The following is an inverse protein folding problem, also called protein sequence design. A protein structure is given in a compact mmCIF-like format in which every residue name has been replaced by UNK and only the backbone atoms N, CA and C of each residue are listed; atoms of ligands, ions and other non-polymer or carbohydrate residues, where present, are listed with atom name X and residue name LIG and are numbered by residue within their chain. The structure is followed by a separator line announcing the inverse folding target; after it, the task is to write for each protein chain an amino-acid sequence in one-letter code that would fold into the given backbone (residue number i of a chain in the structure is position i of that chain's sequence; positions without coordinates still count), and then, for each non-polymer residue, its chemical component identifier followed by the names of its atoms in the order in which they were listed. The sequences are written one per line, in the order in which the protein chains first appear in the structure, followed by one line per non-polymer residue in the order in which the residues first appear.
data_IF_826386637512
#
_entry.id   IF_826386637512
#
_cell.length_a   1.000
_cell.length_b   1.000
_cell.length_c   1.000
_cell.angle_alpha   90.00
_cell.angle_beta   90.00
_cell.angle_gamma   90.00
#
_symmetry.space_group_name_H-M   'P 1'
#
loop_
_entity.id
_entity.type
_entity.pdbx_description
1 polymer ?
#
# COMPACT_ATOMS: atom_id res chain seq x y z
N UNK A 1 11.12 8.15 -7.37
CA UNK A 1 10.93 7.67 -6.00
C UNK A 1 11.68 8.81 -4.93
N UNK A 2 10.95 9.55 -4.20
CA UNK A 2 11.48 10.66 -3.31
C UNK A 2 12.56 9.68 -1.97
N UNK A 3 12.43 8.59 -1.71
CA UNK A 3 13.41 8.11 -0.73
C UNK A 3 14.44 6.73 -1.28
N UNK A 4 13.63 6.50 -1.98
CA UNK A 4 14.27 5.19 -2.28
C UNK A 4 14.76 5.45 -3.86
N UNK A 5 16.12 4.92 -4.11
CA UNK A 5 16.18 4.94 -5.51
C UNK A 5 15.79 3.48 -5.89
N UNK A 6 14.74 2.90 -7.30
CA UNK A 6 14.48 2.11 -7.83
C UNK A 6 14.63 2.43 -9.20
N UNK A 7 16.18 1.44 -9.22
CA UNK A 7 16.68 1.79 -10.81
C UNK A 7 16.12 1.05 -11.48
N UNK A 8 16.17 1.65 -12.60
CA UNK A 8 15.87 1.21 -14.02
C UNK A 8 14.40 0.24 -13.87
N UNK A 9 13.75 -0.16 -13.17
CA UNK A 9 12.59 -0.80 -13.61
C UNK A 9 11.08 0.14 -13.11
N UNK A 10 10.97 1.19 -12.85
CA UNK A 10 9.78 2.10 -11.63
C UNK A 10 10.06 3.60 -12.02
N UNK A 11 10.06 4.28 -13.32
CA UNK A 11 10.40 5.65 -14.13
C UNK A 11 8.80 6.00 -13.68
N UNK A 12 8.05 5.47 -13.74
CA UNK A 12 6.90 6.21 -13.09
C UNK A 12 6.53 6.98 -11.95
N UNK A 13 7.45 6.16 -10.92
CA UNK A 13 7.74 6.59 -9.56
C UNK A 13 8.27 7.93 -9.23
N UNK A 14 8.71 8.66 -9.88
CA UNK A 14 9.84 9.80 -10.24
C UNK A 14 8.90 10.67 -10.26
N UNK A 15 7.91 10.73 -11.21
CA UNK A 15 6.97 12.07 -11.36
C UNK A 15 5.35 11.57 -11.11
N UNK A 16 5.10 12.68 -10.50
CA UNK A 16 3.55 12.49 -9.27
C UNK A 16 2.37 12.24 -10.33
N UNK A 17 2.74 13.06 -11.58
CA UNK A 17 1.64 12.99 -12.78
C UNK A 17 1.52 11.87 -13.49
N UNK A 18 2.26 10.68 -13.81
CA UNK A 18 3.00 9.65 -14.20
C UNK A 18 2.29 8.34 -13.20
N UNK A 19 3.02 9.11 -11.76
CA UNK A 19 2.65 8.17 -10.69
C UNK A 19 1.08 8.07 -10.57
N UNK A 20 0.10 8.83 -10.86
CA UNK A 20 -1.34 9.14 -10.75
C UNK A 20 -1.97 8.42 -12.33
N UNK A 21 -1.40 9.04 -13.15
CA UNK A 21 -1.98 7.49 -14.32
C UNK A 21 -1.64 6.29 -13.78
N UNK A 22 -0.13 5.54 -13.39
CA UNK A 22 -0.09 4.36 -13.63
C UNK A 22 -1.10 3.94 -12.30
N UNK A 23 -1.25 4.30 -10.89
CA UNK A 23 -2.24 4.38 -10.42
C UNK A 23 -4.03 3.69 -10.63
N UNK A 24 -4.00 4.54 -11.62
CA UNK A 24 -5.51 4.78 -11.98
C UNK A 24 -5.55 3.15 -13.14
N UNK A 25 -4.55 3.49 -14.11
CA UNK A 25 -4.01 1.87 -14.71
C UNK A 25 -4.28 0.53 -14.12
N UNK A 26 -3.82 1.09 -12.89
CA UNK A 26 -4.12 -0.63 -12.31
C UNK A 26 -5.31 -0.51 -11.22
N UNK A 27 -6.16 0.61 -11.11
CA UNK A 27 -7.35 0.74 -10.22
C UNK A 27 -8.27 -0.26 -11.97
N UNK A 28 -8.31 0.29 -12.97
CA UNK A 28 -9.07 0.03 -13.78
C UNK A 28 -8.38 -1.52 -14.28
N UNK A 29 -7.31 -1.93 -14.02
CA UNK A 29 -7.10 -3.58 -14.06
C UNK A 29 -7.76 -4.36 -13.02
N UNK A 30 -7.72 -4.14 -12.29
CA UNK A 30 -8.75 -4.27 -10.59
C UNK A 30 -9.74 -4.87 -11.76
N UNK A 31 -10.27 -3.37 -11.44
CA UNK A 31 -11.72 -3.50 -12.23
C UNK A 31 -12.06 -4.87 -13.02
N UNK A 32 -11.33 -5.00 -13.86
CA UNK A 32 -11.19 -5.72 -15.01
C UNK A 32 -11.18 -6.56 -14.67
N UNK A 33 -9.96 -7.07 -14.05
CA UNK A 33 -9.73 -9.23 -13.14
C UNK A 33 -11.03 -9.15 -11.92
N UNK A 34 -12.25 -8.30 -11.54
CA UNK A 34 -12.84 -8.69 -10.56
C UNK A 34 -13.82 -9.19 -11.42
N UNK A 35 -14.07 -8.32 -12.22
CA UNK A 35 -15.36 -8.60 -13.25
C UNK A 35 -15.44 -10.05 -14.18
N UNK A 36 -13.73 -10.28 -14.79
CA UNK A 36 -13.55 -11.33 -15.32
C UNK A 36 -13.32 -12.79 -14.76
N UNK A 37 -12.33 -12.58 -14.13
CA UNK A 37 -12.11 -13.87 -12.87
C UNK A 37 -13.12 -13.97 -11.89
N UNK A 38 -12.65 -15.78 -11.99
CA UNK A 38 -13.81 -15.75 -10.92
C UNK A 38 -13.01 -17.04 -9.77
N UNK A 39 -12.06 -16.48 -9.53
CA UNK A 39 -11.37 -16.36 -8.15
C UNK A 39 -11.31 -15.09 -7.44
N UNK A 40 -11.62 -15.47 -5.53
CA UNK A 40 -11.85 -14.59 -4.74
C UNK A 40 -10.87 -13.41 -4.86
N UNK A 41 -10.98 -12.23 -4.74
CA UNK A 41 -10.12 -11.34 -4.39
C UNK A 41 -10.12 -10.71 -3.09
N UNK A 42 -9.10 -10.52 -2.32
CA UNK A 42 -9.13 -9.85 -0.76
C UNK A 42 -8.22 -8.68 -1.06
N UNK A 43 -8.98 -7.48 -0.39
CA UNK A 43 -8.93 -6.33 -0.99
C UNK A 43 -8.47 -5.79 0.70
N UNK A 44 -6.77 -5.30 1.26
CA UNK A 44 -6.45 -5.20 2.77
C UNK A 44 -6.32 -3.67 2.66
N UNK A 45 -6.67 -2.67 3.21
CA UNK A 45 -6.83 -1.62 3.30
C UNK A 45 -5.34 -2.08 4.19
N UNK A 46 -4.36 -0.90 4.04
CA UNK A 46 -2.93 -0.51 4.95
C UNK A 46 -3.56 -0.26 6.66
N UNK A 47 -4.52 0.51 6.62
CA UNK A 47 -4.89 1.47 7.69
C UNK A 47 -5.25 0.68 9.06
N UNK A 48 -6.20 -0.12 8.17
CA UNK A 48 -6.92 -1.45 8.70
C UNK A 48 -6.00 -2.50 9.43
N UNK A 49 -4.67 -2.85 8.53
CA UNK A 49 -4.20 -3.58 8.92
C UNK A 49 -3.23 -3.55 10.28
N UNK A 50 -2.58 -1.87 9.89
CA UNK A 50 -1.87 -1.23 11.49
C UNK A 50 -2.80 -1.38 12.56
N UNK A 51 -3.69 -0.96 12.17
CA UNK A 51 -4.57 0.15 13.37
C UNK A 51 -5.06 -2.07 14.03
N UNK A 52 -5.53 -2.78 13.36
CA UNK A 52 -6.37 -4.36 13.60
C UNK A 52 -5.48 -5.09 12.98
N UNK A 53 -4.34 -5.56 13.25
CA UNK A 53 -3.27 -6.52 13.15
C UNK A 53 -3.68 -7.53 12.81
N UNK A 54 -4.09 -8.30 14.26
CA UNK A 54 -4.72 -10.02 14.45
C UNK A 54 -6.22 -9.76 13.91
N UNK A 55 -6.67 -9.36 13.74
CA UNK A 55 -8.36 -8.64 13.15
C UNK A 55 -7.73 -9.12 11.89
N UNK A 56 -7.06 -8.84 11.31
CA UNK A 56 -6.93 -8.56 9.75
C UNK A 56 -6.04 -9.62 9.09
N UNK A 57 -4.84 -10.11 10.12
CA UNK A 57 -3.75 -10.98 9.94
C UNK A 57 -5.19 -12.23 9.82
N UNK A 58 -6.24 -12.70 10.63
CA UNK A 58 -7.11 -14.01 11.02
C UNK A 58 -7.75 -13.97 10.00
N UNK A 59 -8.39 -12.58 9.03
CA UNK A 59 -9.39 -12.93 7.75
C UNK A 59 -8.00 -13.01 6.67
N UNK A 60 -7.09 -12.60 6.93
CA UNK A 60 -6.18 -12.78 5.16
C UNK A 60 -6.34 -14.81 5.35
N UNK A 61 -5.80 -15.06 6.62
CA UNK A 61 -5.19 -16.70 6.71
C UNK A 61 -6.90 -17.16 6.70
N UNK A 62 -7.90 -16.80 6.94
CA UNK A 62 -9.26 -17.72 6.48
C UNK A 62 -9.33 -17.26 5.13
N UNK A 63 -8.93 -16.14 4.76
CA UNK A 63 -9.28 -16.36 3.31
C UNK A 63 -8.44 -17.14 2.14
N UNK A 64 -7.29 -17.35 2.93
CA UNK A 64 -6.48 -18.05 2.11
C UNK A 64 -7.25 -19.77 2.42
N UNK A 65 -7.91 -20.04 3.11
CA UNK A 65 -8.17 -21.20 3.65
C UNK A 65 -7.15 -22.38 3.99
N UNK A 66 -6.26 -21.59 5.26
CA UNK A 66 -5.37 -22.00 6.31
C UNK A 66 -5.78 -21.99 7.47
N UNK A 67 -5.41 -22.80 8.39
CA UNK A 67 -5.20 -22.59 10.24
C UNK A 67 -4.59 -21.77 10.57
N UNK A 68 -5.55 -20.78 11.67
CA UNK A 68 -4.66 -19.56 11.96
C UNK A 68 -3.20 -20.41 13.08
N UNK A 69 -1.98 -19.54 12.89
CA UNK A 69 -1.43 -19.68 13.77
C UNK A 69 -0.85 -18.10 14.99
N UNK A 70 -0.57 -18.20 16.12
CA UNK A 70 0.05 -16.79 16.27
C UNK A 70 0.97 -16.53 15.72
N UNK A 71 1.85 -17.20 15.35
CA UNK A 71 3.20 -16.87 14.55
C UNK A 71 2.93 -15.77 13.52
N UNK A 72 1.93 -15.33 12.85
CA UNK A 72 1.26 -14.65 11.92
C UNK A 72 1.30 -13.48 12.68
N UNK A 73 0.93 -13.18 13.81
CA UNK A 73 1.39 -11.64 14.55
C UNK A 73 3.27 -11.38 15.31
N UNK A 74 3.86 -12.42 14.89
CA UNK A 74 5.30 -11.94 15.46
C UNK A 74 6.58 -12.48 13.83
N UNK A 75 5.55 -11.79 13.05
CA UNK A 75 6.12 -11.76 11.81
C UNK A 75 7.99 -11.77 11.68
N UNK A 76 8.06 -10.72 12.30
CA UNK A 76 9.14 -9.46 12.49
C UNK A 76 10.24 -10.75 13.46
N UNK A 77 9.97 -11.62 14.22
CA UNK A 77 10.74 -12.87 14.25
C UNK A 77 11.62 -13.68 13.40
N UNK A 78 10.82 -13.66 12.08
CA UNK A 78 11.10 -14.68 11.28
C UNK A 78 12.49 -14.30 10.43
N UNK A 79 13.18 -15.62 10.52
CA UNK A 79 14.97 -15.41 10.30
C UNK A 79 15.36 -15.02 8.72
N UNK A 80 14.68 -15.49 7.65
CA UNK A 80 14.57 -15.54 6.12
C UNK A 80 14.98 -14.53 5.90
N UNK A 81 16.12 -14.10 4.61
CA UNK A 81 16.31 -12.96 4.02
C UNK A 81 15.12 -12.47 3.79
N UNK A 82 15.53 -11.10 4.07
CA UNK A 82 14.70 -10.10 2.91
C UNK A 82 15.06 -9.43 2.08
N UNK A 83 14.92 -9.63 0.79
CA UNK A 83 15.82 -9.07 -0.26
C UNK A 83 15.13 -7.55 -1.03
N UNK A 84 14.08 -6.64 -0.15
CA UNK A 84 13.41 -5.31 -0.71
C UNK A 84 13.68 -4.25 0.09
N UNK A 85 13.58 -3.06 -0.50
CA UNK A 85 13.67 -1.89 -0.24
C UNK A 85 13.01 -1.39 1.74
N UNK A 86 12.23 -2.32 1.97
CA UNK A 86 11.49 -2.13 3.26
C UNK A 86 11.99 -3.07 4.13
N UNK A 87 13.12 -3.43 3.79
CA UNK A 87 14.15 -4.63 4.83
C UNK A 87 13.69 -4.18 6.19
N UNK A 88 14.33 -3.09 6.58
CA UNK A 88 14.26 -2.50 8.06
C UNK A 88 12.91 -2.42 8.38
N UNK A 89 11.80 -2.03 7.92
CA UNK A 89 10.40 -2.17 8.41
C UNK A 89 10.24 -3.34 8.54
N UNK A 90 10.21 -4.41 7.75
CA UNK A 90 9.49 -5.57 8.12
C UNK A 90 9.69 -6.66 9.12
N UNK A 91 11.41 -6.16 9.20
CA UNK A 91 11.89 -6.00 10.60
C UNK A 91 11.60 -6.21 12.02
N UNK A 92 10.75 -5.06 11.91
CA UNK A 92 9.75 -4.55 13.05
C UNK A 92 8.54 -4.98 13.17
N UNK A 93 7.93 -4.99 14.67
CA UNK A 93 6.37 -5.35 14.41
C UNK A 93 5.60 -4.36 14.53
N UNK A 94 4.55 -4.72 13.84
CA UNK A 94 3.45 -3.63 13.44
C UNK A 94 3.57 -1.86 14.16
N UNK A 95 3.50 -1.22 13.50
CA UNK A 95 3.37 0.42 13.49
C UNK A 95 2.85 1.21 13.01
N UNK A 96 2.73 2.55 13.69
CA UNK A 96 2.27 3.57 13.43
C UNK A 96 2.50 4.74 12.64
N UNK A 97 3.44 4.62 12.95
CA UNK A 97 4.31 5.69 12.21
C UNK A 97 4.48 6.46 10.73
N UNK A 98 3.91 5.41 10.15
CA UNK A 98 3.82 5.37 8.72
C UNK A 98 2.51 5.90 7.69
N UNK A 99 1.65 5.78 9.08
CA UNK A 99 -0.13 6.54 8.42
C UNK A 99 0.21 8.10 8.48
N UNK A 100 -0.45 8.39 7.71
CA UNK A 100 -0.49 9.93 7.70
C UNK A 100 0.77 10.52 7.10
N UNK A 101 1.87 9.99 7.38
CA UNK A 101 2.97 10.94 6.87
C UNK A 101 3.14 11.28 5.88
N UNK A 102 2.43 11.32 4.88
CA UNK A 102 2.08 11.75 3.58
C UNK A 102 1.69 12.91 3.48
N UNK A 103 0.92 13.93 4.81
CA UNK A 103 0.52 15.20 5.25
C UNK A 103 1.65 15.71 5.66
N UNK A 104 2.87 15.66 5.79
CA UNK A 104 4.22 15.93 5.91
C UNK A 104 4.21 17.14 4.27
N UNK A 105 4.01 16.59 3.45
CA UNK A 105 4.26 16.55 1.68
C UNK A 105 3.02 17.37 1.22
N UNK A 106 2.00 17.27 1.96
CA UNK A 106 0.72 17.78 1.64
C UNK A 106 0.54 18.58 0.51
N UNK A 107 1.23 19.88 0.38
CA UNK A 107 1.39 20.66 -0.21
C UNK A 107 2.15 20.45 -1.41
N UNK A 108 3.29 19.56 -1.61
CA UNK A 108 3.78 18.72 -3.01
C UNK A 108 3.02 18.09 -3.94
N UNK A 109 1.82 17.56 -2.92
CA UNK A 109 1.10 16.43 -3.77
C UNK A 109 0.22 16.76 -4.78
N UNK A 110 -0.38 18.00 -4.92
CA UNK A 110 -0.78 18.90 -5.67
C UNK A 110 -1.23 17.75 -7.63
N UNK A 111 0.01 17.55 -8.05
CA UNK A 111 -0.30 17.17 -9.49
C UNK A 111 -0.31 15.61 -9.31
N UNK A 112 -0.27 14.90 -8.22
CA UNK A 112 -0.71 13.97 -8.23
C UNK A 112 -2.36 13.76 -8.19
N UNK A 113 -2.88 14.49 -7.03
CA UNK A 113 -4.48 14.07 -6.82
C UNK A 113 -4.70 14.73 -7.80
N UNK A 114 -4.53 15.91 -9.06
CA UNK A 114 -5.24 16.22 -9.81
C UNK A 114 -5.14 14.60 -10.80
N UNK A 115 -4.02 13.69 -11.24
CA UNK A 115 -3.65 12.88 -11.93
C UNK A 115 -4.60 11.51 -11.72
N UNK A 116 -4.92 11.52 -10.32
CA UNK A 116 -5.91 10.71 -9.79
C UNK A 116 -7.52 11.58 -9.89
N UNK A 117 -7.58 12.14 -10.41
CA UNK A 117 -9.17 12.56 -10.17
C UNK A 117 -9.27 13.31 -9.10
N UNK A 118 -8.50 14.13 -7.66
CA UNK A 118 -9.20 14.07 -6.78
C UNK A 118 -9.06 15.73 -6.87
N UNK A 119 -10.00 16.16 -6.21
CA UNK A 119 -9.81 17.87 -5.77
C UNK A 119 -8.73 18.48 -5.29
N UNK A 120 -8.14 19.75 -5.80
CA UNK A 120 -6.87 19.93 -5.37
C UNK A 120 -7.13 21.15 -3.91
N UNK A 121 -6.02 20.29 -2.76
CA UNK A 121 -6.39 21.00 -1.44
C UNK A 121 -6.78 22.26 -1.46
N UNK A 122 -6.53 23.02 -2.40
CA UNK A 122 -6.90 24.83 -2.67
C UNK A 122 -7.97 25.12 -2.92
N UNK A 123 -9.15 23.60 -3.55
CA UNK A 123 -10.53 23.91 -3.50
C UNK A 123 -11.44 23.76 -2.36
N UNK A 124 -10.83 22.68 -1.09
CA UNK A 124 -11.47 22.02 0.01
C UNK A 124 -11.16 23.05 1.10
N UNK A 125 -10.24 24.41 0.84
CA UNK A 125 -10.13 25.41 2.02
C UNK A 125 -10.99 26.63 1.64
N UNK A 126 -11.32 26.96 0.86
CA UNK A 126 -12.58 27.74 0.07
C UNK A 126 -13.73 27.60 0.58
#
# INVERSE_FOLDING_TARGET
CYFTNFSGAYEYAYDLEDLGAYYRLYEELMRHWKSVLRVPILEVRYEDMVAEQERTSRRLVEFCGLEWQARCLAFHENKREVATASFDQVRKPVYRASVGRWRHYAAHLDPLRQALGLASEREERK
#
